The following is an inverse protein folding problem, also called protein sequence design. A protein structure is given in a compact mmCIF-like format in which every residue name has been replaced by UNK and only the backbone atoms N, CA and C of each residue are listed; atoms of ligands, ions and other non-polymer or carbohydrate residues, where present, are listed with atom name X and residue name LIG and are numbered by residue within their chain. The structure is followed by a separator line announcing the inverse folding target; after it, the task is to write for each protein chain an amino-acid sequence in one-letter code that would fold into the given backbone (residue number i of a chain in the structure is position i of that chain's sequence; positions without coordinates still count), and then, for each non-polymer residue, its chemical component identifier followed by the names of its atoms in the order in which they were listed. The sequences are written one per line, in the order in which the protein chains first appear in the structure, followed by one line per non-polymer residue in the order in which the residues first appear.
data_IF_015844757805
#
_entry.id   IF_015844757805
#
_cell.length_a   1.000
_cell.length_b   1.000
_cell.length_c   1.000
_cell.angle_alpha   90.00
_cell.angle_beta   90.00
_cell.angle_gamma   90.00
#
_symmetry.space_group_name_H-M   'P 1'
#
loop_
_entity.id
_entity.type
_entity.pdbx_description
1 polymer ?
#
# COMPACT_ATOMS: atom_id res chain seq x y z
N UNK A 1 -15.33 -6.04 -5.55
CA UNK A 1 -14.78 -4.67 -5.26
C UNK A 1 -15.00 -3.98 -6.68
N UNK A 2 -16.16 -4.19 -7.34
CA UNK A 2 -16.11 -4.01 -8.79
C UNK A 2 -17.19 -3.12 -9.11
N UNK A 3 -17.20 -2.60 -9.86
CA UNK A 3 -18.56 -0.93 -9.87
C UNK A 3 -18.56 0.24 -9.29
N UNK A 4 -17.81 0.44 -7.59
CA UNK A 4 -17.54 1.77 -7.31
C UNK A 4 -15.96 2.47 -8.08
N UNK A 5 -15.62 1.73 -8.57
CA UNK A 5 -14.47 2.04 -9.52
C UNK A 5 -15.20 3.26 -10.86
N UNK A 6 -15.54 2.04 -11.46
CA UNK A 6 -16.33 2.42 -12.45
C UNK A 6 -17.13 3.09 -12.25
N UNK A 7 -18.23 3.25 -11.52
CA UNK A 7 -19.21 4.43 -10.62
C UNK A 7 -18.71 5.80 -10.87
N UNK A 8 -17.74 5.58 -10.01
CA UNK A 8 -16.64 6.99 -8.99
C UNK A 8 -16.21 7.57 -10.70
N UNK A 9 -15.67 7.12 -11.71
CA UNK A 9 -15.02 7.36 -12.92
C UNK A 9 -16.20 7.48 -13.67
N UNK A 10 -17.37 7.20 -13.74
CA UNK A 10 -18.36 7.71 -14.30
C UNK A 10 -19.25 8.89 -14.07
N UNK A 11 -18.71 9.33 -12.59
CA UNK A 11 -18.94 10.73 -12.02
C UNK A 11 -17.89 11.79 -12.82
N UNK A 12 -16.78 11.85 -13.41
CA UNK A 12 -15.53 12.29 -13.77
C UNK A 12 -15.67 13.03 -14.99
N UNK A 13 -16.64 12.00 -15.69
CA UNK A 13 -16.81 12.61 -17.14
C UNK A 13 -16.95 14.03 -17.89
N UNK A 14 -17.74 14.75 -16.66
CA UNK A 14 -17.80 16.09 -16.63
C UNK A 14 -16.79 17.24 -16.83
N UNK A 15 -15.33 16.44 -16.73
CA UNK A 15 -14.17 17.52 -15.94
C UNK A 15 -14.49 19.01 -15.15
N UNK A 16 -15.21 18.55 -14.67
CA UNK A 16 -15.83 20.17 -13.81
C UNK A 16 -14.84 19.87 -12.44
N UNK A 17 -14.26 20.43 -11.64
CA UNK A 17 -13.03 20.38 -10.41
C UNK A 17 -14.10 19.92 -9.14
N UNK A 18 -15.32 20.79 -9.17
CA UNK A 18 -16.43 20.36 -8.18
C UNK A 18 -16.28 18.92 -8.03
N UNK A 19 -16.39 17.87 -9.32
CA UNK A 19 -16.68 16.59 -9.33
C UNK A 19 -15.59 15.91 -8.89
N UNK A 20 -14.26 16.20 -9.71
CA UNK A 20 -13.42 15.57 -9.94
C UNK A 20 -12.06 15.81 -8.34
N UNK A 21 -12.25 16.71 -7.84
CA UNK A 21 -11.34 16.44 -6.38
C UNK A 21 -12.03 16.15 -5.63
N UNK A 22 -13.48 15.89 -5.20
CA UNK A 22 -14.02 15.09 -4.16
C UNK A 22 -13.65 13.14 -4.54
N UNK A 23 -13.84 13.52 -5.44
CA UNK A 23 -13.89 11.76 -6.63
C UNK A 23 -11.91 11.32 -6.26
N UNK A 24 -11.39 12.34 -6.23
CA UNK A 24 -9.66 12.16 -6.31
C UNK A 24 -9.37 11.69 -4.79
N UNK A 25 -10.22 12.57 -3.53
CA UNK A 25 -10.22 12.82 -2.01
C UNK A 25 -10.42 11.51 -1.78
N UNK A 26 -11.60 10.41 -2.47
CA UNK A 26 -12.52 9.43 -2.22
C UNK A 26 -11.48 8.27 -2.51
N UNK A 27 -11.52 8.14 -4.07
CA UNK A 27 -10.06 7.41 -4.30
C UNK A 27 -8.84 7.15 -3.11
N UNK A 28 -8.25 8.34 -2.98
CA UNK A 28 -7.01 8.49 -2.15
C UNK A 28 -7.47 8.07 -0.40
N UNK A 29 -8.40 8.29 -0.17
CA UNK A 29 -9.09 7.56 1.16
C UNK A 29 -9.38 6.00 1.01
N UNK A 30 -9.92 5.83 -0.36
CA UNK A 30 -9.93 4.21 -0.38
C UNK A 30 -8.88 3.33 -0.31
N UNK A 31 -7.77 3.67 -1.16
CA UNK A 31 -6.19 3.02 -1.76
C UNK A 31 -6.02 2.61 -0.68
N UNK A 32 -5.89 2.88 0.81
CA UNK A 32 -5.17 2.19 1.57
C UNK A 32 -5.73 0.95 2.17
N UNK A 33 -7.04 0.61 1.33
CA UNK A 33 -7.86 -0.32 2.43
C UNK A 33 -7.79 -1.42 0.84
N UNK A 34 -6.90 -1.19 -0.22
CA UNK A 34 -6.58 -2.10 -1.32
C UNK A 34 -6.05 -3.41 -0.63
N UNK A 35 -6.30 -4.67 -1.36
CA UNK A 35 -5.54 -5.53 -1.17
C UNK A 35 -4.24 -6.28 -0.64
N UNK A 36 -3.44 -5.22 -1.04
CA UNK A 36 -1.88 -5.32 -1.75
C UNK A 36 -1.29 -4.66 -0.54
N UNK A 37 -2.00 -3.21 -0.08
CA UNK A 37 -1.78 -2.88 1.12
C UNK A 37 -2.17 -3.29 2.02
N UNK A 38 -3.14 -3.81 1.99
CA UNK A 38 -3.85 -4.93 3.43
C UNK A 38 -2.61 -5.94 3.90
N UNK A 39 -2.44 -6.55 3.00
CA UNK A 39 -1.24 -7.62 3.14
C UNK A 39 0.21 -6.86 3.44
N UNK A 40 0.38 -5.71 2.89
CA UNK A 40 1.56 -5.35 3.41
C UNK A 40 1.76 -4.43 4.31
N UNK A 41 0.79 -3.88 5.18
CA UNK A 41 0.49 -2.92 6.24
C UNK A 41 0.41 -4.24 7.28
N UNK A 42 -0.67 -5.30 7.35
CA UNK A 42 -0.20 -6.24 8.62
C UNK A 42 0.52 -6.85 8.38
N UNK A 43 1.53 -7.07 7.56
CA UNK A 43 2.86 -7.72 7.47
C UNK A 43 3.65 -7.17 8.03
N UNK A 44 3.73 -5.58 7.45
CA UNK A 44 4.55 -4.41 8.17
C UNK A 44 4.66 -4.57 9.61
N UNK A 45 3.39 -4.07 10.09
CA UNK A 45 2.72 -3.83 11.44
C UNK A 45 3.02 -5.31 12.43
N UNK A 46 2.57 -5.91 12.10
CA UNK A 46 2.48 -7.43 13.09
C UNK A 46 4.19 -8.17 13.37
N UNK A 47 4.68 -7.53 12.57
CA UNK A 47 6.48 -8.42 12.03
C UNK A 47 7.17 -7.08 12.98
N UNK A 48 6.58 -5.18 13.38
CA UNK A 48 7.11 -4.72 14.35
C UNK A 48 6.96 -4.66 15.88
N UNK A 49 7.72 -4.62 16.43
CA UNK A 49 7.16 -4.49 18.06
C UNK A 49 6.77 -2.81 18.40
N UNK A 50 6.26 -2.92 17.59
CA UNK A 50 5.57 -1.13 17.08
C UNK A 50 4.70 -0.99 17.93
N UNK A 51 3.61 -1.52 18.88
CA UNK A 51 2.89 -1.80 19.94
C UNK A 51 2.33 -0.24 20.43
N UNK A 52 3.18 0.42 19.88
CA UNK A 52 2.78 2.36 19.96
C UNK A 52 2.35 3.21 18.96
N UNK A 53 1.28 3.70 19.34
CA UNK A 53 0.54 4.25 18.16
C UNK A 53 0.87 5.35 17.60
N UNK A 54 1.96 5.98 18.31
CA UNK A 54 2.77 7.52 17.41
C UNK A 54 3.49 6.44 16.28
N UNK A 55 4.54 5.03 17.23
CA UNK A 55 5.28 4.67 16.43
C UNK A 55 4.97 3.88 14.66
N UNK A 56 3.34 3.41 14.85
CA UNK A 56 2.68 2.74 13.49
C UNK A 56 2.21 4.43 13.24
N UNK A 57 1.70 5.39 13.65
CA UNK A 57 1.93 6.51 12.80
C UNK A 57 3.37 7.28 11.81
N UNK A 58 3.80 7.20 12.62
CA UNK A 58 5.09 7.37 12.02
C UNK A 58 5.73 6.52 10.74
N UNK A 59 5.44 5.21 10.97
CA UNK A 59 5.69 4.17 10.03
C UNK A 59 4.91 4.80 8.67
N UNK A 60 3.52 4.70 9.15
CA UNK A 60 2.41 5.13 8.27
C UNK A 60 3.04 6.09 7.15
N UNK A 61 3.06 7.26 8.38
CA UNK A 61 3.55 8.43 7.34
C UNK A 61 4.42 8.57 6.39
N UNK A 62 5.84 7.81 7.21
CA UNK A 62 6.64 7.75 5.51
C UNK A 62 6.90 6.69 4.69
N UNK A 63 5.75 6.06 5.24
CA UNK A 63 5.83 4.61 4.21
C UNK A 63 4.47 5.44 2.93
N UNK A 64 3.36 6.10 3.47
CA UNK A 64 2.49 6.57 2.51
C UNK A 64 3.08 8.06 2.03
N UNK A 65 4.51 8.76 2.41
CA UNK A 65 5.58 9.69 1.69
C UNK A 65 5.83 9.35 0.86
N UNK A 66 6.73 7.90 0.94
CA UNK A 66 7.17 7.15 -0.17
C UNK A 66 6.39 6.80 -1.19
N UNK A 67 5.10 7.07 -0.99
CA UNK A 67 3.93 5.87 -1.78
C UNK A 67 3.38 6.97 -3.05
N UNK A 68 3.20 8.28 -1.89
CA UNK A 68 2.59 9.37 -2.55
C UNK A 68 3.56 10.24 -3.90
N UNK A 69 4.69 10.16 -3.61
CA UNK A 69 6.13 10.31 -4.38
C UNK A 69 6.28 10.03 -5.54
N UNK A 70 6.43 8.22 -5.70
CA UNK A 70 5.78 7.59 -6.53
C UNK A 70 4.79 7.77 -7.08
N UNK A 71 3.78 7.56 -6.75
CA UNK A 71 2.33 8.08 -7.75
C UNK A 71 2.38 9.36 -8.22
N UNK A 72 3.16 10.63 -7.73
CA UNK A 72 3.55 11.69 -8.38
C UNK A 72 4.42 12.15 -9.98
N UNK A 73 5.29 11.01 -9.07
CA UNK A 73 6.76 11.02 -10.10
C UNK A 73 6.51 10.49 -11.52
N UNK A 74 5.47 8.80 -11.61
CA UNK A 74 5.12 8.18 -12.14
C UNK A 74 3.54 8.58 -13.22
N UNK A 75 2.66 9.64 -12.43
CA UNK A 75 1.30 9.79 -12.84
C UNK A 75 1.93 11.03 -14.09
N UNK A 76 2.80 11.74 -13.43
CA UNK A 76 2.58 13.25 -14.29
C UNK A 76 3.32 12.73 -15.57
N UNK A 77 4.17 12.10 -15.76
CA UNK A 77 4.46 11.88 -16.84
C UNK A 77 3.39 10.83 -18.11
N UNK A 78 2.58 10.13 -17.29
CA UNK A 78 1.60 9.66 -17.72
C UNK A 78 0.17 10.05 -18.00
N UNK A 79 0.10 11.50 -17.56
CA UNK A 79 -1.26 12.55 -17.47
C UNK A 79 -0.71 13.68 -18.90
N UNK A 80 0.51 13.78 -18.65
CA UNK A 80 1.07 14.76 -20.19
C UNK A 80 1.43 14.37 -21.18
N UNK A 81 1.99 13.15 -21.06
CA UNK A 81 2.37 12.33 -22.55
C UNK A 81 1.32 11.74 -22.95
N UNK A 82 -0.13 11.62 -22.05
CA UNK A 82 -0.96 10.75 -23.10
C UNK A 82 -0.81 9.58 -23.42
N UNK A 83 0.44 9.07 -22.55
CA UNK A 83 1.30 7.36 -22.97
C UNK A 83 0.90 6.49 -21.87
N UNK A 84 0.24 5.29 -21.80
CA UNK A 84 0.64 4.26 -21.16
C UNK A 84 2.26 4.13 -20.78
N UNK A 85 2.24 3.61 -19.17
CA UNK A 85 3.77 2.79 -19.04
C UNK A 85 3.94 1.32 -20.46
N UNK A 86 5.32 1.74 -20.63
CA UNK A 86 5.45 0.60 -21.21
C UNK A 86 5.31 -0.57 -20.69
N UNK A 87 4.74 -1.83 -21.02
CA UNK A 87 4.96 -2.95 -20.77
C UNK A 87 5.64 -3.66 -19.72
N UNK A 88 6.80 -3.43 -20.34
CA UNK A 88 8.09 -4.07 -19.70
C UNK A 88 8.46 -3.29 -18.29
N UNK A 89 7.94 -1.85 -18.25
CA UNK A 89 8.12 -0.89 -17.27
C UNK A 89 6.83 -1.47 -16.22
N UNK A 90 5.77 -1.58 -16.51
CA UNK A 90 4.95 -1.93 -15.66
C UNK A 90 4.47 -3.39 -15.34
N UNK A 91 5.13 -4.52 -16.25
CA UNK A 91 5.56 -5.84 -15.45
C UNK A 91 6.17 -5.55 -14.68
N UNK A 92 7.62 -5.15 -14.76
CA UNK A 92 8.45 -4.64 -13.52
C UNK A 92 8.00 -4.25 -12.21
N UNK A 93 7.36 -3.16 -12.40
CA UNK A 93 7.08 -2.78 -10.93
C UNK A 93 5.45 -3.13 -10.29
N UNK A 94 4.92 -3.95 -11.49
CA UNK A 94 4.13 -5.30 -10.77
C UNK A 94 4.61 -6.12 -10.00
N UNK A 95 5.60 -6.50 -10.71
CA UNK A 95 7.03 -7.63 -9.75
C UNK A 95 7.63 -7.59 -8.62
N UNK A 96 8.09 -6.12 -8.65
CA UNK A 96 8.60 -5.47 -7.40
C UNK A 96 7.39 -5.52 -6.04
N UNK A 97 6.42 -4.79 -6.54
CA UNK A 97 5.30 -5.05 -5.64
C UNK A 97 4.98 -6.69 -5.05
N UNK A 98 4.97 -7.46 -5.78
CA UNK A 98 4.60 -8.62 -5.97
C UNK A 98 5.76 -9.35 -4.89
N UNK A 99 7.05 -9.06 -5.36
CA UNK A 99 8.15 -9.24 -4.81
C UNK A 99 8.49 -8.63 -3.01
N UNK A 100 7.76 -7.82 -3.09
CA UNK A 100 8.46 -6.95 -1.72
C UNK A 100 7.07 -7.67 -0.78
N UNK A 101 5.51 -7.96 -1.13
CA UNK A 101 4.84 -8.38 -0.40
C UNK A 101 5.01 -9.93 0.05
N UNK A 102 5.22 -10.78 -1.02
CA UNK A 102 5.99 -11.87 -0.69
C UNK A 102 7.30 -11.97 0.37
N UNK A 103 8.22 -11.28 0.03
CA UNK A 103 9.33 -10.54 1.17
C UNK A 103 8.71 -10.05 2.70
N UNK A 104 7.91 -9.53 2.92
CA UNK A 104 7.26 -9.02 4.26
C UNK A 104 6.36 -10.39 4.65
N UNK A 105 5.97 -11.09 3.70
CA UNK A 105 4.93 -12.17 4.34
C UNK A 105 5.81 -13.54 4.86
N UNK A 106 6.99 -14.09 3.97
CA UNK A 106 7.83 -14.38 4.73
C UNK A 106 8.62 -14.13 6.21
N UNK A 107 9.45 -12.99 5.66
CA UNK A 107 9.84 -12.24 7.18
C UNK A 107 8.91 -12.35 8.56
N UNK A 108 7.36 -12.47 8.17
CA UNK A 108 6.31 -12.55 9.16
C UNK A 108 6.51 -13.83 9.86
N UNK A 109 6.13 -14.56 8.61
CA UNK A 109 6.33 -16.53 9.00
C UNK A 109 8.04 -16.39 9.87
N UNK A 110 9.00 -16.12 8.95
CA UNK A 110 10.11 -16.55 9.97
C UNK A 110 9.95 -15.90 11.41
N UNK A 111 9.73 -14.85 11.48
CA UNK A 111 9.81 -14.27 12.88
C UNK A 111 9.18 -14.68 13.83
N UNK A 112 7.65 -15.64 13.67
CA UNK A 112 6.82 -15.98 14.08
C UNK A 112 7.53 -17.18 14.93
N UNK A 113 7.96 -17.94 13.61
CA UNK A 113 8.61 -19.34 13.71
C UNK A 113 10.06 -19.17 14.86
N UNK A 114 10.55 -18.18 14.59
CA UNK A 114 11.72 -17.84 15.73
C UNK A 114 11.12 -17.04 17.36
N UNK A 115 9.69 -17.18 17.24
CA UNK A 115 9.10 -16.74 18.73
C UNK A 115 9.03 -15.38 19.15
N UNK A 116 9.12 -14.29 18.05
CA UNK A 116 9.44 -12.69 18.15
C UNK A 116 8.07 -12.52 18.50
N UNK A 117 6.96 -13.67 18.89
CA UNK A 117 6.04 -13.04 18.87
C UNK A 117 5.46 -13.23 20.41
N UNK A 118 6.24 -14.25 20.95
CA UNK A 118 5.97 -14.93 22.69
C UNK A 118 5.96 -14.12 23.39
N UNK A 119 5.45 -13.64 24.22
CA UNK A 119 5.20 -12.43 25.77
C UNK A 119 6.73 -12.88 26.10
N UNK A 120 7.37 -13.58 26.14
CA UNK A 120 8.26 -13.61 27.68
C UNK A 120 9.63 -13.08 26.22
N UNK A 121 9.99 -11.89 26.14
CA UNK A 121 11.21 -11.23 25.65
C UNK A 121 12.24 -10.96 26.77
N UNK A 122 12.97 -11.47 27.24
CA UNK A 122 14.06 -10.94 28.10
C UNK A 122 14.88 -10.03 27.06
N UNK A 123 15.67 -9.04 27.59
CA UNK A 123 16.04 -8.30 27.26
C UNK A 123 17.29 -8.70 26.06
N UNK A 124 17.13 -8.69 24.76
CA UNK A 124 18.34 -8.75 23.63
C UNK A 124 18.55 -7.63 22.70
N UNK A 125 19.58 -6.87 22.90
CA UNK A 125 20.43 -5.81 21.63
C UNK A 125 19.56 -5.37 20.99
N UNK A 126 19.28 -4.38 20.66
CA UNK A 126 18.89 -3.30 19.17
C UNK A 126 19.74 -3.43 18.30
N UNK A 127 19.47 -4.55 17.54
CA UNK A 127 20.02 -4.42 16.27
C UNK A 127 18.78 -3.76 15.35
N UNK A 128 18.83 -2.56 15.05
CA UNK A 128 17.54 -1.89 14.39
C UNK A 128 17.52 -2.16 12.73
N UNK A 129 16.74 -2.94 12.48
CA UNK A 129 16.40 -3.51 11.36
C UNK A 129 15.93 -2.53 10.39
N UNK A 130 16.23 -2.29 9.40
CA UNK A 130 16.16 -1.27 8.00
C UNK A 130 14.73 -1.20 7.88
N UNK A 131 13.52 -1.90 7.78
CA UNK A 131 12.82 -1.94 7.79
C UNK A 131 11.92 -1.34 8.93
N UNK A 132 12.51 -1.21 9.83
CA UNK A 132 11.40 0.32 10.87
C UNK A 132 12.41 1.37 10.88
N UNK A 133 13.32 1.70 9.70
CA UNK A 133 13.64 2.93 10.24
C UNK A 133 12.64 3.61 9.59
N UNK A 134 12.59 5.12 9.51
CA UNK A 134 11.69 6.13 8.27
C UNK A 134 12.37 5.39 7.14
N UNK A 135 13.38 5.94 6.90
CA UNK A 135 13.75 5.50 5.12
C UNK A 135 13.51 4.30 4.81
N UNK A 136 13.36 3.19 5.96
CA UNK A 136 13.18 1.66 5.14
C UNK A 136 11.15 1.75 4.52
N UNK A 137 10.77 2.47 5.51
CA UNK A 137 9.24 2.69 5.92
C UNK A 137 9.54 3.21 4.43
N UNK A 138 9.97 4.49 3.91
CA UNK A 138 9.50 5.20 2.78
C UNK A 138 10.30 4.76 1.85
N UNK A 139 11.06 4.08 1.44
CA UNK A 139 11.68 2.95 0.69
C UNK A 139 10.57 2.23 0.19
N UNK A 140 10.06 1.15 1.46
CA UNK A 140 8.93 0.60 1.41
C UNK A 140 7.81 0.99 0.31
N UNK A 141 7.41 2.00 0.36
CA UNK A 141 6.39 2.76 0.30
C UNK A 141 6.74 3.46 -1.62
N UNK A 142 8.00 3.90 -1.73
CA UNK A 142 8.69 3.88 -3.10
C UNK A 142 8.44 2.77 -4.33
N UNK A 143 8.68 1.56 -3.66
CA UNK A 143 8.13 0.42 -4.15
C UNK A 143 7.26 -0.06 -4.14
N UNK A 144 6.02 0.15 -3.32
CA UNK A 144 4.65 0.21 -3.77
C UNK A 144 4.08 0.82 -4.09
N UNK A 145 4.36 1.96 -4.39
CA UNK A 145 3.78 3.08 -5.05
C UNK A 145 3.70 3.00 -6.42
N UNK A 146 5.04 2.27 -7.16
CA UNK A 146 5.29 1.98 -8.31
C UNK A 146 3.88 0.83 -9.29
N UNK A 147 3.16 0.12 -8.65
CA UNK A 147 2.76 -0.68 -9.41
C UNK A 147 0.64 -0.76 -8.37
N UNK A 148 -0.04 -1.92 -8.55
CA UNK A 148 -0.70 -2.07 -7.88
C UNK A 148 -2.15 -1.32 -8.29
N UNK A 149 -2.87 -1.18 -7.70
CA UNK A 149 -3.97 -0.09 -7.49
C UNK A 149 -3.68 0.83 -7.85
N UNK A 150 -2.29 1.31 -7.49
CA UNK A 150 -2.09 2.37 -7.57
C UNK A 150 -1.91 3.24 -9.14
N UNK A 151 -1.39 2.15 -9.90
CA UNK A 151 -1.99 2.16 -11.91
C UNK A 151 -3.27 2.55 -12.19
N UNK A 152 -4.12 1.74 -11.48
CA UNK A 152 -5.32 1.99 -11.71
C UNK A 152 -6.20 3.27 -11.65
N UNK A 153 -5.50 4.31 -10.40
CA UNK A 153 -6.31 5.46 -9.78
C UNK A 153 -5.43 6.44 -10.99
N UNK A 154 -4.03 5.95 -11.17
CA UNK A 154 -3.66 7.35 -12.19
C UNK A 154 -4.39 7.17 -13.66
N UNK A 155 -4.90 6.03 -14.04
CA UNK A 155 -5.00 5.67 -15.49
C UNK A 155 -6.48 6.42 -15.23
N UNK A 156 -7.10 6.04 -14.51
CA UNK A 156 -8.59 6.97 -14.18
C UNK A 156 -8.55 8.14 -14.86
N UNK A 157 -7.37 8.79 -13.70
CA UNK A 157 -7.42 10.33 -13.83
C UNK A 157 -6.78 10.88 -15.09
N UNK A 158 -6.17 9.60 -16.12
CA UNK A 158 -5.52 10.32 -17.15
C UNK A 158 -7.12 10.25 -18.20
N UNK A 159 -8.46 9.76 -18.19
CA UNK A 159 -9.47 9.97 -18.80
C UNK A 159 -9.90 11.51 -18.51
N UNK A 160 -9.33 12.19 -17.97
CA UNK A 160 -10.16 14.02 -17.19
C UNK A 160 -9.15 14.66 -18.52
N UNK A 161 -10.38 15.32 -19.47
CA UNK A 161 -9.90 16.03 -20.92
C UNK A 161 -9.10 17.34 -20.39
N UNK A 162 -9.23 17.75 -19.25
CA UNK A 162 -8.15 18.73 -18.63
C UNK A 162 -6.88 18.72 -18.02
N UNK A 163 -5.89 18.80 -18.72
CA UNK A 163 -4.24 18.22 -18.10
C UNK A 163 -4.42 18.99 -16.90
N UNK A 164 -4.86 20.43 -16.31
CA UNK A 164 -4.18 21.01 -15.38
C UNK A 164 -5.27 20.05 -14.49
N UNK A 165 -6.35 19.93 -14.42
CA UNK A 165 -7.18 18.94 -13.86
C UNK A 165 -7.34 17.67 -13.11
N UNK A 166 -6.26 17.22 -14.23
CA UNK A 166 -5.98 15.83 -13.78
C UNK A 166 -4.73 15.95 -13.00
N UNK A 167 -3.50 16.99 -13.09
CA UNK A 167 -2.97 17.21 -12.24
C UNK A 167 -3.19 17.42 -10.74
N UNK A 168 -3.65 18.44 -10.95
CA UNK A 168 -4.38 18.63 -9.32
C UNK A 168 -5.06 17.25 -8.68
N UNK A 169 -5.97 16.64 -9.25
CA UNK A 169 -6.44 15.48 -9.33
C UNK A 169 -5.60 14.18 -8.49
N UNK A 170 -4.44 14.02 -9.11
CA UNK A 170 -3.00 13.42 -9.08
C UNK A 170 -2.69 14.14 -7.93
N UNK A 171 -2.11 15.38 -7.47
CA UNK A 171 -1.82 15.68 -6.12
C UNK A 171 -2.10 15.49 -5.15
N UNK A 172 -3.85 15.76 -4.96
CA UNK A 172 -4.93 14.92 -4.18
C UNK A 172 -5.30 13.89 -3.98
N UNK A 173 -5.39 13.30 -4.49
CA UNK A 173 -5.22 11.68 -4.76
C UNK A 173 -3.73 11.41 -3.68
N UNK A 174 -2.63 11.34 -4.62
CA UNK A 174 -1.48 11.08 -3.47
C UNK A 174 -1.27 11.40 -1.78
N UNK A 175 -1.70 12.47 -2.16
CA UNK A 175 -2.21 13.24 -0.46
C UNK A 175 -2.84 12.49 0.21
N UNK A 176 -4.14 12.14 -0.19
CA UNK A 176 -5.08 11.31 0.38
C UNK A 176 -4.89 10.11 0.74
N UNK A 177 -3.97 9.44 -0.31
CA UNK A 177 -3.41 7.97 -0.19
C UNK A 177 -2.35 7.99 0.85
N UNK A 178 -1.47 8.98 0.76
CA UNK A 178 -0.42 9.25 2.56
C UNK A 178 -1.40 9.10 3.41
N UNK A 179 -2.10 10.39 3.82
CA UNK A 179 -3.35 10.05 5.03
C UNK A 179 -4.14 8.92 5.25
N UNK A 180 -4.57 8.17 3.98
CA UNK A 180 -4.80 7.08 4.42
C UNK A 180 -4.70 6.07 4.71
N UNK A 181 -3.07 6.11 4.27
CA UNK A 181 -2.05 4.78 4.66
C UNK A 181 -1.73 5.12 6.17
N UNK A 182 -1.56 6.14 6.63
CA UNK A 182 -1.21 7.01 7.60
C UNK A 182 -2.13 6.50 9.09
N UNK A 183 -3.54 6.35 9.00
CA UNK A 183 -4.64 6.59 9.18
C UNK A 183 -4.89 4.96 9.58
N UNK A 184 -4.89 3.94 8.66
CA UNK A 184 -5.10 2.58 8.59
C UNK A 184 -3.99 2.03 8.95
N UNK A 185 -2.59 2.28 9.36
CA UNK A 185 -1.49 1.55 9.50
C UNK A 185 -1.56 2.16 11.40
N UNK A 186 -2.09 3.49 11.90
CA UNK A 186 -1.98 3.68 12.99
C UNK A 186 -3.15 2.82 13.77
N UNK A 187 -4.39 2.66 13.20
CA UNK A 187 -5.16 2.02 13.39
C UNK A 187 -4.80 0.35 13.62
N UNK A 188 -4.08 -0.13 12.65
CA UNK A 188 -3.74 -1.57 13.14
C UNK A 188 -2.59 -1.66 14.19
N UNK A 189 -1.77 -0.44 14.45
CA UNK A 189 -0.88 -0.49 15.56
C UNK A 189 -1.60 -0.23 16.43
N UNK A 190 -2.52 0.94 16.59
CA UNK A 190 -3.46 0.87 18.12
C UNK A 190 -4.23 -0.99 18.59
N UNK A 191 -4.92 -1.27 17.53
CA UNK A 191 -5.42 -2.59 17.51
C UNK A 191 -4.66 -3.41 18.00
N UNK A 192 -3.37 -3.30 17.71
CA UNK A 192 -2.41 -4.58 18.35
C UNK A 192 -1.60 -4.36 19.52
N UNK A 193 -2.25 -3.09 20.20
CA UNK A 193 -1.82 -2.38 21.41
C UNK A 193 -2.48 -2.90 22.25
N UNK A 194 -4.06 -3.98 22.34
CA UNK A 194 -5.15 -3.93 23.11
C UNK A 194 -4.59 -5.86 23.39
N UNK A 195 -4.03 -5.75 24.62
CA UNK A 195 -3.42 -7.19 24.73
C UNK A 195 -4.01 -8.36 24.47
N UNK A 196 -5.60 -8.74 24.31
CA UNK A 196 -6.46 -9.62 23.70
C UNK A 196 -5.81 -9.54 22.54
N UNK A 197 -5.83 -8.34 21.59
CA UNK A 197 -5.47 -8.59 19.88
C UNK A 197 -3.92 -9.31 19.65
N UNK A 198 -3.61 -8.75 20.93
CA UNK A 198 -1.88 -9.06 20.85
C UNK A 198 -1.97 -10.36 21.34
N UNK A 199 -2.38 -11.35 22.02
CA UNK A 199 -2.82 -12.65 22.04
C UNK A 199 -2.83 -13.82 21.15
N UNK A 200 -4.17 -13.15 20.46
CA UNK A 200 -4.40 -13.81 19.21
C UNK A 200 -3.55 -13.27 18.28
N UNK A 201 -2.93 -12.16 17.76
CA UNK A 201 -1.71 -12.46 16.73
C UNK A 201 -0.84 -13.14 16.82
N UNK A 202 -0.61 -14.03 18.13
CA UNK A 202 0.46 -14.72 17.68
C UNK A 202 0.37 -16.03 17.19
N UNK A 203 -1.56 -16.39 17.76
CA UNK A 203 -2.16 -17.57 16.70
C UNK A 203 -2.22 -17.43 14.92
N UNK A 204 -2.34 -15.58 14.67
CA UNK A 204 -3.23 -15.46 13.64
C UNK A 204 -1.88 -15.09 12.93
N UNK A 205 -0.38 -14.94 13.44
CA UNK A 205 0.26 -14.24 12.46
C UNK A 205 0.67 -15.37 10.97
N UNK A 206 0.85 -16.81 11.56
CA UNK A 206 0.97 -17.79 10.40
C UNK A 206 -0.23 -17.86 9.70
N UNK A 207 -1.04 -17.27 9.66
CA UNK A 207 -2.72 -17.20 8.95
C UNK A 207 -2.25 -15.78 7.75
N UNK A 208 -1.87 -15.01 8.98
CA UNK A 208 -1.94 -13.96 8.31
C UNK A 208 -0.60 -13.50 7.16
N UNK A 209 0.70 -14.25 7.15
CA UNK A 209 1.63 -14.82 6.23
C UNK A 209 1.60 -15.59 5.51
N UNK A 210 0.93 -16.81 5.40
CA UNK A 210 0.38 -17.67 4.11
C UNK A 210 -0.52 -16.88 3.34
N UNK A 211 -1.37 -15.68 4.14
CA UNK A 211 -2.51 -15.28 3.34
C UNK A 211 -2.11 -14.30 1.99
N UNK A 212 -0.55 -13.67 2.83
CA UNK A 212 -0.23 -12.55 2.54
C UNK A 212 1.07 -12.61 1.25
N UNK A 213 1.69 -14.31 1.45
CA UNK A 213 2.18 -14.95 0.67
C UNK A 213 1.62 -15.14 -0.21
N UNK A 214 0.34 -16.19 -0.24
CA UNK A 214 -0.54 -16.64 -1.55
C UNK A 214 -0.93 -15.58 -2.52
N UNK A 215 -1.67 -14.55 -1.80
CA UNK A 215 -1.85 -13.01 -2.44
C UNK A 215 -0.50 -12.19 -3.41
N UNK A 216 0.81 -12.70 -2.62
CA UNK A 216 1.95 -11.81 -3.55
C UNK A 216 2.43 -12.37 -4.96
N UNK A 217 2.01 -14.11 -4.41
CA UNK A 217 2.19 -15.24 -5.56
C UNK A 217 1.09 -14.89 -6.37
N UNK A 218 0.09 -14.88 -6.57
CA UNK A 218 -0.93 -14.38 -6.93
C UNK A 218 -0.59 -13.32 -8.05
N UNK A 219 -0.04 -11.96 -7.52
CA UNK A 219 -0.01 -10.98 -7.47
C UNK A 219 0.97 -11.23 -8.65
N UNK A 220 2.07 -11.76 -8.36
CA UNK A 220 3.36 -11.94 -9.30
C UNK A 220 2.83 -12.39 -10.74
N UNK A 221 1.93 -13.77 -10.75
CA UNK A 221 1.24 -14.07 -11.58
C UNK A 221 0.78 -13.95 -12.51
N UNK A 222 -0.14 -12.63 -12.17
CA UNK A 222 -1.07 -11.80 -12.66
C UNK A 222 -0.27 -10.94 -13.91
N UNK A 223 0.89 -10.33 -13.05
CA UNK A 223 1.55 -9.28 -13.46
C UNK A 223 2.15 -9.69 -14.85
N UNK A 224 2.21 -10.78 -15.06
CA UNK A 224 2.40 -11.88 -16.20
C UNK A 224 1.43 -12.62 -16.98
N UNK A 225 0.19 -12.16 -16.67
CA UNK A 225 -0.84 -12.46 -17.61
C UNK A 225 -1.07 -14.33 -17.39
N UNK A 226 -0.46 -14.90 -16.32
CA UNK A 226 -0.61 -16.27 -15.64
C UNK A 226 -1.57 -16.19 -14.79
N UNK A 227 -2.24 -15.34 -14.60
CA UNK A 227 -3.60 -15.38 -13.35
C UNK A 227 -4.46 -14.37 -13.39
N UNK A 228 -5.96 -14.25 -13.25
CA UNK A 228 -6.37 -13.02 -13.48
C UNK A 228 -5.84 -11.62 -12.49
N UNK A 229 -6.13 -10.70 -13.07
CA UNK A 229 -5.53 -9.68 -12.41
C UNK A 229 -6.30 -8.75 -11.22
N UNK A 230 -5.95 -8.99 -9.71
CA UNK A 230 -6.49 -9.22 -8.72
C UNK A 230 -7.59 -7.24 -8.42
N UNK A 231 -7.49 -6.38 -9.20
CA UNK A 231 -7.77 -5.19 -8.85
C UNK A 231 -8.67 -4.78 -9.96
#
# INVERSE_FOLDING_TARGET
MFGLDDWVAGLSNGGSIAVVVPVAVLLGLRHATDPDHIAAVTTLVASGRERATGAAARLGAWWGAGHALTLVVFGIPILLADRYLPDALQRGAETAVAALIVFLAVRLIVRWKHGAFALHSTHDGSHRHPVRSPAGAFGIGLVHGMGGSAGVGVLLLAAIPSPDVALLALVVLAFFTAVSMTIVTTGFGALLSVRTVAGSLTAAAPLLGAASLAFGLWYAAAAWSLAPYPF
#
